data_IF_163730022006
#
_entry.id   IF_163730022006
#
_cell.length_a   1.000
_cell.length_b   1.000
_cell.length_c   1.000
_cell.angle_alpha   90.00
_cell.angle_beta   90.00
_cell.angle_gamma   90.00
#
_symmetry.space_group_name_H-M   'P 1'
#
loop_
_entity.id
_entity.type
_entity.pdbx_description
1 polymer ?
#
# COMPACT_ATOMS: atom_id res chain seq x y z
N UNK A 1 12.85 1.52 10.11
CA UNK A 1 12.21 2.22 9.50
C UNK A 1 10.36 2.26 8.79
N UNK A 2 9.79 3.12 9.42
CA UNK A 2 8.51 3.11 8.50
C UNK A 2 8.22 4.03 8.19
N UNK A 3 7.15 4.04 6.89
CA UNK A 3 6.33 5.19 6.05
C UNK A 3 6.33 6.33 7.40
N UNK A 4 5.62 6.17 8.14
CA UNK A 4 5.07 6.75 9.18
C UNK A 4 5.92 7.88 10.28
N UNK A 5 7.30 6.94 10.28
CA UNK A 5 8.46 8.08 10.99
C UNK A 5 9.00 8.54 10.29
N UNK A 6 9.04 8.45 8.48
CA UNK A 6 9.58 9.28 7.72
C UNK A 6 8.83 10.67 7.38
N UNK A 7 7.36 9.90 7.34
CA UNK A 7 6.49 10.72 6.64
C UNK A 7 6.68 12.67 7.33
N UNK A 8 6.76 12.96 8.79
CA UNK A 8 7.44 14.36 9.19
C UNK A 8 8.81 14.39 9.44
N UNK A 9 9.90 13.80 8.72
CA UNK A 9 10.73 14.22 8.59
C UNK A 9 11.00 15.48 8.07
N UNK A 10 11.53 16.56 7.54
CA UNK A 10 12.09 17.29 6.73
C UNK A 10 12.48 17.19 5.57
N UNK A 11 11.95 17.62 4.24
CA UNK A 11 12.54 17.40 2.78
C UNK A 11 14.07 17.28 3.04
N UNK A 12 14.80 17.90 3.16
CA UNK A 12 16.00 17.67 2.93
C UNK A 12 16.28 16.33 3.95
N UNK A 13 15.85 15.58 4.86
CA UNK A 13 16.27 14.36 5.95
C UNK A 13 15.44 13.35 4.85
N UNK A 14 14.31 13.72 4.46
CA UNK A 14 13.14 12.95 3.76
C UNK A 14 14.08 12.30 2.57
N UNK A 15 14.91 13.34 1.60
CA UNK A 15 15.46 12.80 0.39
C UNK A 15 17.11 12.45 0.90
N UNK A 16 17.42 12.25 1.56
CA UNK A 16 18.56 12.00 2.44
C UNK A 16 18.59 10.46 2.44
N UNK A 17 17.54 10.30 3.25
CA UNK A 17 16.32 9.00 3.46
C UNK A 17 16.25 8.13 2.84
N UNK A 18 15.52 8.38 1.63
CA UNK A 18 14.86 7.84 0.35
C UNK A 18 15.42 7.87 -0.70
N UNK A 19 16.29 8.68 -1.10
CA UNK A 19 16.72 9.24 -1.95
C UNK A 19 16.45 10.31 -2.84
N UNK A 20 14.99 10.22 -2.79
CA UNK A 20 13.55 11.09 -3.72
C UNK A 20 13.06 12.33 -2.90
N UNK A 21 12.58 13.15 -3.41
CA UNK A 21 11.69 14.27 -3.10
C UNK A 21 10.14 13.02 -2.43
N UNK A 22 9.90 14.08 -1.39
CA UNK A 22 8.16 13.88 -0.65
C UNK A 22 6.94 13.69 -1.74
N UNK A 23 7.54 14.75 -2.70
CA UNK A 23 6.22 14.87 -3.58
C UNK A 23 6.44 13.76 -4.56
N UNK A 24 7.56 13.52 -5.52
CA UNK A 24 7.76 12.55 -6.53
C UNK A 24 7.50 10.71 -5.62
N UNK A 25 7.96 11.13 -4.47
CA UNK A 25 7.49 9.63 -3.53
C UNK A 25 5.93 9.13 -3.44
N UNK A 26 5.06 10.74 -3.48
CA UNK A 26 3.58 10.57 -3.07
C UNK A 26 2.95 10.26 -4.61
N UNK A 27 3.91 10.62 -5.78
CA UNK A 27 3.43 10.39 -7.38
C UNK A 27 3.55 8.87 -7.31
N UNK A 28 4.52 8.39 -6.84
CA UNK A 28 5.13 6.82 -7.07
C UNK A 28 4.20 6.02 -6.44
N UNK A 29 3.34 6.50 -5.13
CA UNK A 29 2.54 5.26 -4.36
C UNK A 29 1.12 5.95 -5.05
N UNK A 30 1.12 7.07 -5.49
CA UNK A 30 -0.69 6.91 -6.23
C UNK A 30 -0.26 6.33 -7.33
N UNK A 31 0.61 6.16 -8.21
CA UNK A 31 0.85 5.09 -9.40
C UNK A 31 0.69 3.78 -8.80
N UNK A 32 1.16 3.11 -7.63
CA UNK A 32 0.98 2.18 -6.74
C UNK A 32 0.20 1.68 -6.64
N UNK A 33 -0.83 2.82 -5.72
CA UNK A 33 -2.29 2.46 -5.71
C UNK A 33 -3.22 2.09 -6.95
N UNK A 34 -3.53 3.21 -7.82
CA UNK A 34 -4.10 2.44 -9.10
C UNK A 34 -3.42 1.18 -9.68
N UNK A 35 -2.55 0.81 -9.78
CA UNK A 35 -2.10 -0.70 -10.51
C UNK A 35 -2.47 -1.58 -9.62
N UNK A 36 -2.54 -1.23 -7.92
CA UNK A 36 -2.75 -2.42 -6.98
C UNK A 36 -4.82 -2.44 -7.28
N UNK A 37 -5.26 -1.56 -7.83
CA UNK A 37 -6.62 -1.58 -7.77
C UNK A 37 -6.67 -2.17 -9.23
N UNK A 38 -5.82 -1.68 -10.55
CA UNK A 38 -5.86 -2.59 -11.67
C UNK A 38 -5.72 -4.23 -11.70
N UNK A 39 -5.10 -4.33 -10.58
CA UNK A 39 -4.75 -6.00 -10.58
C UNK A 39 -5.49 -6.70 -9.67
N UNK A 40 -6.79 -6.01 -8.83
CA UNK A 40 -7.65 -6.96 -8.68
C UNK A 40 -8.13 -7.89 -9.58
N UNK A 41 -7.98 -8.92 -9.27
CA UNK A 41 -8.64 -9.99 -10.69
C UNK A 41 -9.98 -9.77 -10.29
N UNK A 42 -10.59 -9.29 -11.34
CA UNK A 42 -11.85 -8.81 -11.37
C UNK A 42 -12.53 -10.52 -12.35
N UNK A 43 -13.27 -10.96 -11.22
CA UNK A 43 -13.62 -12.31 -11.48
C UNK A 43 -14.42 -12.73 -9.79
N UNK A 44 -14.32 -14.25 -10.09
CA UNK A 44 -15.35 -14.77 -9.00
C UNK A 44 -14.18 -14.99 -8.24
N UNK A 45 -13.84 -14.52 -6.55
CA UNK A 45 -13.35 -15.14 -5.77
C UNK A 45 -12.86 -16.66 -5.55
N UNK A 46 -11.47 -16.78 -5.04
CA UNK A 46 -11.30 -18.14 -5.44
C UNK A 46 -12.09 -18.65 -4.31
N UNK A 47 -12.38 -20.39 -4.63
CA UNK A 47 -12.55 -20.74 -3.03
C UNK A 47 -11.87 -20.67 -1.96
N UNK A 48 -10.56 -20.98 -2.25
CA UNK A 48 -9.87 -20.53 -0.74
C UNK A 48 -10.12 -19.06 -0.43
N UNK A 49 -10.15 -18.11 -0.94
CA UNK A 49 -10.22 -16.37 -0.72
C UNK A 49 -11.84 -16.29 0.41
N UNK A 50 -12.68 -16.69 -0.20
CA UNK A 50 -14.27 -17.14 0.02
C UNK A 50 -14.23 -17.77 1.17
N UNK A 51 -13.33 -19.04 1.83
CA UNK A 51 -13.26 -20.06 2.92
C UNK A 51 -12.85 -18.88 4.33
N UNK A 52 -11.83 -18.43 3.65
CA UNK A 52 -10.37 -17.41 4.67
C UNK A 52 -11.18 -16.52 5.10
N UNK A 53 -12.01 -15.69 4.50
CA UNK A 53 -12.81 -14.61 4.70
C UNK A 53 -14.46 -14.97 5.48
N UNK A 54 -14.47 -15.93 5.49
CA UNK A 54 -15.54 -16.62 6.37
C UNK A 54 -15.60 -17.06 7.63
N UNK A 55 -14.49 -17.74 7.55
CA UNK A 55 -13.56 -17.89 9.05
C UNK A 55 -13.59 -16.66 9.99
N UNK A 56 -12.90 -16.50 9.17
CA UNK A 56 -12.35 -14.39 9.95
C UNK A 56 -13.71 -13.95 10.27
N UNK A 57 -14.90 -14.18 9.88
CA UNK A 57 -16.04 -13.53 10.07
C UNK A 57 -16.71 -13.85 11.07
N UNK A 58 -16.43 -15.37 11.67
CA UNK A 58 -16.86 -16.01 12.41
C UNK A 58 -16.09 -16.18 14.02
N UNK A 59 -15.13 -15.36 14.14
CA UNK A 59 -14.72 -15.13 15.31
C UNK A 59 -14.27 -14.02 15.76
N UNK A 60 -15.33 -13.10 15.19
CA UNK A 60 -16.01 -12.11 15.44
C UNK A 60 -17.36 -11.97 16.47
#
# INVERSE_FOLDING_TARGET
>A
MTYEQVKTLKPTEFKRLCGVYPDTFKDMVTVLKAEKVWQKKTGRPSKLDLLYKSRQNRIK
#
